data_IF_799399764528
#
_entry.id   IF_799399764528
#
_cell.length_a   1.000
_cell.length_b   1.000
_cell.length_c   1.000
_cell.angle_alpha   90.00
_cell.angle_beta   90.00
_cell.angle_gamma   90.00
#
_symmetry.space_group_name_H-M   'P 1'
#
loop_
_entity.id
_entity.type
_entity.pdbx_description
1 polymer ?
#
# COMPACT_ATOMS: atom_id res chain seq x y z
N UNK A 1 14.09 11.48 -15.11
CA UNK A 1 14.07 12.10 -13.66
C UNK A 1 15.08 13.06 -13.59
N UNK A 2 14.48 14.25 -12.88
CA UNK A 2 15.21 15.38 -13.01
C UNK A 2 16.91 15.05 -12.25
N UNK A 3 17.63 15.86 -12.88
CA UNK A 3 18.85 15.78 -12.28
C UNK A 3 19.02 16.23 -10.63
N UNK A 4 18.42 17.14 -10.26
CA UNK A 4 18.40 17.48 -9.13
C UNK A 4 17.65 16.33 -8.02
N UNK A 5 16.49 15.84 -8.27
CA UNK A 5 15.97 14.96 -7.54
C UNK A 5 17.06 13.71 -7.69
N UNK A 6 17.93 13.18 -8.90
CA UNK A 6 18.70 12.27 -8.74
C UNK A 6 19.70 12.52 -7.60
N UNK A 7 20.36 13.98 -7.71
CA UNK A 7 21.40 14.23 -6.21
C UNK A 7 20.96 14.20 -5.06
N UNK A 8 19.36 14.63 -4.40
CA UNK A 8 18.58 14.55 -3.73
C UNK A 8 18.40 13.12 -3.02
N UNK A 9 18.01 12.11 -3.98
CA UNK A 9 17.79 10.78 -3.50
C UNK A 9 19.27 10.40 -3.22
N UNK A 10 20.71 10.67 -3.98
CA UNK A 10 21.92 10.35 -3.53
C UNK A 10 22.34 10.44 -2.52
N UNK A 11 22.07 11.86 -1.99
CA UNK A 11 22.14 12.43 -0.30
C UNK A 11 21.53 11.53 0.58
N UNK A 12 20.46 10.93 0.02
CA UNK A 12 19.37 11.10 1.16
C UNK A 12 20.41 9.05 1.33
N UNK A 13 20.54 8.60 0.01
CA UNK A 13 21.02 7.21 0.14
C UNK A 13 22.15 7.11 1.14
N UNK A 14 23.12 8.25 1.30
CA UNK A 14 24.39 8.11 1.85
C UNK A 14 24.29 8.22 3.41
N UNK A 15 23.04 9.41 3.64
CA UNK A 15 22.68 9.95 5.02
C UNK A 15 21.68 9.50 5.57
N UNK A 16 20.73 9.24 4.83
CA UNK A 16 19.21 8.86 5.82
C UNK A 16 18.53 7.54 5.45
N UNK A 17 19.19 7.41 4.67
CA UNK A 17 19.18 5.29 4.11
C UNK A 17 20.73 5.06 4.05
N UNK A 18 21.39 5.15 4.99
CA UNK A 18 22.67 4.66 4.80
C UNK A 18 22.63 2.92 5.25
N UNK A 19 21.99 2.62 4.93
CA UNK A 19 21.56 0.86 5.20
C UNK A 19 21.47 0.14 3.70
N UNK A 20 20.55 1.30 3.04
CA UNK A 20 20.33 1.38 1.29
C UNK A 20 21.29 1.08 0.17
N UNK A 21 21.51 0.79 -0.86
CA UNK A 21 22.35 1.59 -1.93
C UNK A 21 21.62 2.57 -2.62
N UNK A 22 22.53 3.41 -2.97
CA UNK A 22 21.98 4.85 -4.07
C UNK A 22 21.08 3.93 -5.22
N UNK A 23 21.31 3.29 -5.79
CA UNK A 23 20.65 2.48 -6.87
C UNK A 23 19.38 1.97 -6.18
N UNK A 24 19.37 1.30 -4.91
CA UNK A 24 17.85 0.95 -4.42
C UNK A 24 17.01 1.97 -4.20
N UNK A 25 17.44 2.97 -3.53
CA UNK A 25 16.62 4.37 -3.18
C UNK A 25 16.33 4.83 -4.94
N UNK A 26 17.03 5.32 -5.10
CA UNK A 26 16.57 5.66 -6.67
C UNK A 26 15.51 4.82 -7.91
N UNK A 27 15.68 3.49 -7.44
CA UNK A 27 14.49 2.58 -8.27
C UNK A 27 13.14 3.02 -7.10
N UNK A 28 13.31 3.36 -6.06
CA UNK A 28 12.03 3.01 -5.17
C UNK A 28 11.05 4.66 -5.53
N UNK A 29 12.11 5.65 -5.65
CA UNK A 29 11.42 6.95 -5.62
C UNK A 29 11.44 7.08 -6.96
N UNK A 30 11.82 6.29 -7.94
CA UNK A 30 11.61 6.24 -9.77
C UNK A 30 10.14 5.65 -9.59
N UNK A 31 9.61 4.23 -8.89
CA UNK A 31 8.64 3.90 -9.18
C UNK A 31 7.43 4.38 -8.31
N UNK A 32 7.76 5.53 -7.25
CA UNK A 32 7.13 6.15 -6.73
C UNK A 32 6.24 7.63 -7.59
N UNK A 33 7.62 8.00 -7.77
CA UNK A 33 7.08 9.17 -9.02
C UNK A 33 6.62 9.05 -9.96
N UNK A 34 6.91 7.47 -11.03
CA UNK A 34 5.92 7.46 -11.78
C UNK A 34 4.33 6.83 -11.22
N UNK A 35 3.96 6.31 -10.71
CA UNK A 35 3.06 6.46 -9.67
C UNK A 35 2.00 7.94 -9.34
N UNK A 36 2.62 8.62 -8.61
CA UNK A 36 2.24 9.58 -8.35
C UNK A 36 3.33 10.97 -8.59
N UNK A 37 3.64 11.77 -9.51
CA UNK A 37 4.52 12.83 -10.30
C UNK A 37 4.48 13.81 -9.25
N UNK A 38 2.98 13.98 -8.38
CA UNK A 38 3.61 14.99 -7.10
C UNK A 38 5.11 15.02 -6.14
N UNK A 39 5.24 13.63 -5.86
CA UNK A 39 6.02 12.84 -5.19
C UNK A 39 7.88 13.56 -5.75
N UNK A 40 7.89 14.04 -7.19
CA UNK A 40 9.15 14.46 -7.43
C UNK A 40 9.25 15.93 -7.60
N UNK A 41 7.81 16.93 -7.13
CA UNK A 41 8.03 18.35 -6.71
C UNK A 41 7.75 18.45 -5.40
N UNK A 42 7.66 17.41 -4.29
CA UNK A 42 7.53 17.05 -2.98
C UNK A 42 9.23 16.74 -2.37
N UNK A 43 9.92 16.04 -3.41
CA UNK A 43 11.48 16.01 -3.50
C UNK A 43 12.23 17.30 -3.18
N UNK A 44 11.89 18.11 -4.47
CA UNK A 44 12.59 19.45 -4.50
C UNK A 44 12.29 20.54 -3.78
N UNK A 45 11.12 20.76 -2.81
CA UNK A 45 10.40 21.11 -1.93
C UNK A 45 11.59 21.35 -0.62
N UNK A 46 11.69 19.48 -0.23
CA UNK A 46 12.04 19.20 1.03
C UNK A 46 13.16 19.77 1.46
N UNK A 47 13.13 20.57 2.59
CA UNK A 47 14.59 20.69 3.03
C UNK A 47 15.20 20.51 4.78
N UNK A 48 14.19 19.92 5.14
CA UNK A 48 14.79 19.11 6.11
C UNK A 48 14.37 17.35 6.37
N UNK A 49 15.40 16.94 7.64
CA UNK A 49 14.65 15.45 7.26
C UNK A 49 13.08 15.43 8.24
N UNK A 50 12.72 15.97 8.37
CA UNK A 50 11.24 16.04 8.56
C UNK A 50 10.13 15.26 7.38
N UNK A 51 10.91 16.67 6.58
CA UNK A 51 9.54 16.43 5.09
C UNK A 51 10.33 15.40 4.35
N UNK A 52 11.63 14.63 4.08
CA UNK A 52 11.84 13.54 3.38
C UNK A 52 11.58 12.51 4.06
N UNK A 53 10.65 12.45 5.86
CA UNK A 53 10.57 11.13 6.44
C UNK A 53 9.03 11.19 6.10
N UNK A 54 8.32 12.39 5.59
CA UNK A 54 6.63 12.36 5.24
C UNK A 54 6.40 11.82 3.89
N UNK A 55 8.01 12.99 2.82
CA UNK A 55 7.52 12.22 1.59
C UNK A 55 8.48 10.69 1.35
N UNK A 56 8.69 10.06 2.16
CA UNK A 56 9.37 8.98 2.42
C UNK A 56 7.75 7.78 2.83
N UNK A 57 7.42 8.17 3.71
CA UNK A 57 5.63 7.98 3.94
C UNK A 57 4.90 7.72 3.21
N UNK A 58 4.55 8.76 2.45
CA UNK A 58 4.09 9.29 0.97
C UNK A 58 4.15 8.06 0.17
N UNK A 59 5.52 8.49 -0.58
CA UNK A 59 6.74 7.26 -1.32
C UNK A 59 6.42 5.77 -0.40
N UNK A 60 6.34 5.50 0.38
CA UNK A 60 6.42 4.00 1.09
C UNK A 60 4.90 3.09 0.32
N UNK A 61 4.04 3.32 0.21
CA UNK A 61 3.08 2.75 -0.77
C UNK A 61 2.81 1.86 0.33
N UNK A 62 2.15 2.44 1.38
CA UNK A 62 1.50 1.64 2.24
C UNK A 62 -0.42 2.37 2.86
N UNK A 63 -0.73 1.15 1.81
CA UNK A 63 -2.27 1.80 1.57
C UNK A 63 -3.01 1.05 3.01
N UNK A 64 -3.17 2.22 4.23
CA UNK A 64 -3.67 1.33 5.34
C UNK A 64 -5.49 1.91 5.41
N UNK A 65 -5.93 1.20 5.43
CA UNK A 65 -7.01 2.05 6.06
C UNK A 65 -7.89 1.44 6.52
N UNK A 66 -8.74 1.94 7.89
CA UNK A 66 -9.55 1.32 8.65
C UNK A 66 -10.70 1.94 8.99
N UNK A 67 -12.11 0.75 8.92
CA UNK A 67 -13.37 1.01 9.04
C UNK A 67 -13.81 1.62 10.19
N UNK A 68 -13.38 1.05 11.04
CA UNK A 68 -13.28 1.66 12.44
C UNK A 68 -15.13 1.18 12.83
N UNK A 69 -16.02 1.95 12.46
CA UNK A 69 -17.74 1.46 12.95
C UNK A 69 -18.13 1.71 11.48
N UNK A 70 -17.40 2.32 10.61
CA UNK A 70 -17.66 2.83 9.48
C UNK A 70 -17.97 1.57 8.17
N UNK A 71 -18.13 2.32 7.09
CA UNK A 71 -18.09 1.22 5.79
C UNK A 71 -16.67 1.73 4.62
N UNK A 72 -15.73 0.62 4.79
CA UNK A 72 -14.92 0.74 3.31
C UNK A 72 -15.11 -0.36 1.98
N UNK A 73 -15.48 0.68 0.98
CA UNK A 73 -15.61 -0.17 -0.56
C UNK A 73 -14.67 0.35 -1.74
N UNK A 74 -14.18 -1.32 -2.28
CA UNK A 74 -13.60 -0.82 -3.20
C UNK A 74 -14.05 -1.90 -4.32
N UNK A 75 -14.57 -1.78 -5.30
CA UNK A 75 -15.13 -2.06 -6.29
C UNK A 75 -14.65 -1.47 -7.62
N UNK A 76 -14.12 -2.37 -8.45
CA UNK A 76 -13.40 -2.36 -9.68
C UNK A 76 -12.46 -1.68 -9.77
N UNK A 77 -11.41 -2.17 -10.97
CA UNK A 77 -10.42 -1.25 -11.01
C UNK A 77 -9.26 -1.92 -10.42
N UNK A 78 -7.86 -1.74 -10.54
CA UNK A 78 -6.77 -1.74 -10.23
C UNK A 78 -6.31 -1.03 -8.53
N UNK A 79 -5.76 -1.68 -7.62
CA UNK A 79 -5.06 -0.91 -6.76
C UNK A 79 -3.59 -1.75 -7.02
N UNK A 80 -2.76 -0.70 -6.46
CA UNK A 80 -0.95 -0.91 -6.48
C UNK A 80 -0.74 -0.38 -5.22
N UNK A 81 0.08 -1.04 -4.82
CA UNK A 81 1.00 -0.36 -4.11
C UNK A 81 2.77 -1.05 -3.44
N UNK A 82 3.19 -0.20 -3.61
CA UNK A 82 4.65 -0.48 -3.28
C UNK A 82 5.80 -1.17 -2.54
N UNK A 83 4.75 -1.46 -1.41
CA UNK A 83 5.08 -2.24 0.09
C UNK A 83 3.95 -2.45 0.36
N UNK A 84 2.48 -2.15 0.54
CA UNK A 84 1.68 -2.91 1.27
C UNK A 84 0.43 -2.01 0.88
N UNK A 85 -0.33 -3.21 1.14
CA UNK A 85 -2.15 -2.89 1.27
C UNK A 85 -2.51 -3.41 2.99
N UNK A 86 -3.71 -3.06 3.53
CA UNK A 86 -3.75 -3.32 5.21
C UNK A 86 -5.31 -2.51 4.75
N UNK A 87 -6.25 -3.11 4.74
CA UNK A 87 -7.53 -3.09 5.07
C UNK A 87 -8.25 -3.90 6.38
N UNK A 88 -8.27 -3.22 7.37
CA UNK A 88 -8.54 -3.03 8.81
C UNK A 88 -9.91 -2.59 8.91
N UNK A 89 -10.96 -3.91 8.84
CA UNK A 89 -12.16 -3.76 9.53
C UNK A 89 -12.96 -3.35 10.41
N UNK A 90 -11.95 -3.09 11.73
CA UNK A 90 -12.11 -2.71 12.75
C UNK A 90 -13.59 -3.37 13.56
N UNK A 91 -14.82 -2.90 13.88
CA UNK A 91 -15.79 -3.11 14.51
C UNK A 91 -16.74 -2.69 13.26
N UNK A 92 -16.66 -2.61 11.85
CA UNK A 92 -17.53 -1.87 10.88
C UNK A 92 -16.98 -2.94 9.80
N UNK A 93 -17.14 -2.34 8.42
CA UNK A 93 -16.94 -3.33 7.06
C UNK A 93 -16.02 -3.02 5.89
N UNK A 94 -15.43 -4.13 5.44
CA UNK A 94 -14.62 -4.43 4.26
C UNK A 94 -15.22 -4.72 3.42
N UNK A 95 -15.83 -4.11 2.05
CA UNK A 95 -16.45 -4.44 0.70
C UNK A 95 -15.44 -4.43 -0.46
N UNK A 96 -14.94 -5.71 -0.66
CA UNK A 96 -13.96 -5.56 -1.93
C UNK A 96 -14.55 -6.56 -2.40
N UNK A 97 -14.77 -6.18 -4.28
CA UNK A 97 -15.40 -6.64 -5.43
C UNK A 97 -15.16 -6.15 -6.59
N UNK A 98 -14.60 -7.48 -7.42
CA UNK A 98 -14.51 -6.91 -8.76
C UNK A 98 -12.85 -6.53 -9.30
N UNK A 99 -12.32 -6.37 -8.35
CA UNK A 99 -10.84 -5.29 -8.07
C UNK A 99 -9.51 -6.87 -7.88
N UNK A 100 -8.53 -5.59 -8.72
CA UNK A 100 -7.20 -6.26 -8.59
C UNK A 100 -6.50 -5.22 -7.58
N UNK A 101 -6.06 -5.99 -6.50
CA UNK A 101 -5.36 -5.55 -5.51
C UNK A 101 -3.65 -6.17 -5.18
N UNK A 102 -2.95 -5.59 -5.81
CA UNK A 102 -1.17 -5.89 -5.97
C UNK A 102 -0.71 -5.19 -5.16
N UNK A 103 0.21 -5.73 -4.53
CA UNK A 103 0.86 -5.23 -3.53
C UNK A 103 2.12 -6.32 -2.71
N UNK A 104 3.48 -5.72 -2.66
CA UNK A 104 4.36 -6.80 -1.82
C UNK A 104 4.03 -7.64 -0.75
N UNK A 105 2.64 -6.71 0.24
CA UNK A 105 2.50 -7.12 1.59
C UNK A 105 0.78 -6.78 1.18
N UNK A 106 -0.39 -8.13 1.49
CA UNK A 106 -1.55 -7.56 1.03
C UNK A 106 -2.06 -8.14 2.62
N UNK A 107 -2.94 -7.35 3.35
CA UNK A 107 -3.52 -7.77 4.74
C UNK A 107 -4.93 -7.15 4.58
N UNK A 108 -5.78 -7.99 4.83
CA UNK A 108 -7.41 -7.81 4.77
C UNK A 108 -8.09 -8.69 6.05
N UNK A 109 -8.46 -7.76 6.55
CA UNK A 109 -9.87 -8.55 7.69
C UNK A 109 -9.47 -7.69 9.31
N UNK A 110 -9.91 -8.04 9.81
CA UNK A 110 -10.01 -7.72 11.64
C UNK A 110 -8.30 -7.54 12.49
N UNK A 111 -8.24 -6.51 13.10
CA UNK A 111 -7.62 -6.49 14.26
C UNK A 111 -7.66 -7.21 15.26
N UNK A 112 -6.87 -7.13 16.41
CA UNK A 112 -6.95 -7.93 17.53
C UNK A 112 -8.20 -7.05 18.29
N UNK A 113 -9.43 -8.16 18.48
CA UNK A 113 -10.52 -7.18 19.23
C UNK A 113 -11.31 -6.17 18.27
N UNK A 114 -11.20 -6.61 16.92
CA UNK A 114 -12.16 -6.55 16.10
C UNK A 114 -13.88 -7.43 16.02
N UNK A 115 -15.10 -6.63 15.97
CA UNK A 115 -16.20 -7.32 16.01
C UNK A 115 -17.23 -7.25 14.42
N UNK A 116 -16.18 -6.54 13.73
CA UNK A 116 -16.58 -6.16 11.98
C UNK A 116 -16.14 -7.35 11.00
N UNK A 117 -16.43 -6.88 10.09
CA UNK A 117 -16.42 -7.88 8.65
C UNK A 117 -16.01 -7.66 7.53
N UNK A 118 -15.12 -8.39 6.79
CA UNK A 118 -14.55 -8.00 5.66
C UNK A 118 -15.20 -9.28 4.80
N UNK A 119 -15.68 -8.18 3.69
CA UNK A 119 -15.69 -9.25 2.61
C UNK A 119 -15.32 -9.33 1.37
N UNK A 120 -14.65 -10.44 0.41
CA UNK A 120 -14.23 -10.43 -0.68
C UNK A 120 -15.08 -10.94 -1.83
N UNK A 121 -15.63 -10.49 -3.01
CA UNK A 121 -16.65 -11.06 -3.78
C UNK A 121 -15.65 -11.59 -5.27
N UNK A 122 -16.70 -11.59 -5.91
CA UNK A 122 -16.42 -12.09 -7.19
C UNK A 122 -15.39 -11.31 -7.89
N UNK A 123 -14.94 -11.76 -9.13
CA UNK A 123 -14.10 -11.42 -9.66
C UNK A 123 -12.73 -10.54 -9.51
N UNK A 124 -12.23 -10.73 -7.90
CA UNK A 124 -11.36 -10.45 -7.50
C UNK A 124 -9.93 -11.12 -7.25
N UNK A 125 -9.32 -9.99 -7.29
CA UNK A 125 -7.84 -10.57 -7.44
C UNK A 125 -6.63 -9.80 -5.93
N UNK A 126 -6.32 -10.66 -5.68
CA UNK A 126 -5.30 -10.54 -4.21
C UNK A 126 -3.83 -10.61 -4.75
N UNK A 127 -2.90 -9.85 -4.84
CA UNK A 127 -1.43 -10.20 -5.43
C UNK A 127 -0.83 -9.70 -4.46
N UNK A 128 0.51 -10.48 -4.37
CA UNK A 128 1.69 -10.20 -3.34
C UNK A 128 2.94 -10.47 -4.07
N UNK A 129 3.80 -10.65 -3.32
CA UNK A 129 5.75 -10.65 -3.49
C UNK A 129 5.87 -12.14 -4.18
N UNK A 130 4.59 -13.45 -3.78
CA UNK A 130 5.25 -14.79 -4.55
C UNK A 130 3.42 -15.33 -4.19
N UNK A 131 2.44 -14.42 -3.85
CA UNK A 131 0.88 -15.40 -3.25
C UNK A 131 -0.13 -14.54 -4.19
N UNK A 132 -1.07 -15.47 -4.47
CA UNK A 132 -2.20 -14.90 -5.26
C UNK A 132 -3.41 -15.54 -5.13
N UNK A 133 -4.49 -14.93 -4.48
CA UNK A 133 -5.94 -15.25 -4.04
C UNK A 133 -6.44 -14.89 -5.34
N UNK A 134 -7.22 -15.75 -6.29
CA UNK A 134 -7.84 -15.31 -7.67
C UNK A 134 -9.92 -15.81 -7.23
N UNK A 135 -10.79 -15.28 -7.17
CA UNK A 135 -11.75 -14.79 -6.73
C UNK A 135 -12.83 -15.07 -8.35
N UNK A 136 -13.27 -16.28 -8.81
CA UNK A 136 -13.95 -16.09 -10.00
C UNK A 136 -15.49 -16.06 -9.26
N UNK A 137 -16.35 -16.01 -11.12
CA UNK A 137 -17.48 -15.80 -10.70
C UNK A 137 -18.61 -16.41 -9.23
N UNK A 138 -19.17 -15.89 -9.19
CA UNK A 138 -19.73 -17.10 -7.45
C UNK A 138 -19.30 -17.30 -6.22
N UNK A 139 -17.60 -16.90 -6.30
CA UNK A 139 -16.95 -17.04 -5.22
C UNK A 139 -16.84 -15.77 -4.34
N UNK A 140 -17.42 -16.05 -2.81
CA UNK A 140 -16.24 -15.14 -2.17
C UNK A 140 -15.27 -15.54 -0.74
N UNK A 141 -15.07 -14.77 -0.17
CA UNK A 141 -14.41 -15.06 1.32
C UNK A 141 -15.22 -14.24 2.04
N UNK A 142 -15.39 -14.31 3.49
CA UNK A 142 -16.04 -13.93 4.47
C UNK A 142 -15.01 -14.00 5.76
N UNK A 143 -14.48 -13.14 6.70
CA UNK A 143 -13.63 -12.63 7.50
C UNK A 143 -14.68 -11.65 8.19
N UNK A 144 -14.87 -12.61 9.76
CA UNK A 144 -15.55 -12.18 10.89
C UNK A 144 -14.58 -11.83 11.83
N UNK A 145 -14.63 -11.06 12.81
CA UNK A 145 -14.24 -10.79 14.09
C UNK A 145 -12.59 -10.61 13.87
N UNK A 146 -11.99 -11.38 14.59
CA UNK A 146 -10.45 -11.40 14.48
C UNK A 146 -10.04 -11.85 13.55
N UNK A 147 -10.54 -12.52 12.54
CA UNK A 147 -9.78 -12.83 11.15
C UNK A 147 -9.34 -12.32 10.38
N UNK A 148 -8.32 -12.79 9.76
CA UNK A 148 -7.39 -12.07 8.75
C UNK A 148 -6.62 -12.67 7.75
N UNK A 149 -6.33 -12.07 6.23
CA UNK A 149 -5.48 -13.01 5.32
C UNK A 149 -4.37 -12.07 5.46
N UNK A 150 -2.89 -12.50 5.32
CA UNK A 150 -1.76 -11.71 5.54
C UNK A 150 -1.05 -12.34 3.96
N UNK A 151 -0.46 -11.95 3.05
CA UNK A 151 -0.19 -12.20 1.91
C UNK A 151 1.11 -11.53 1.74
N UNK A 152 2.50 -12.13 1.87
CA UNK A 152 3.94 -11.66 1.86
C UNK A 152 4.76 -12.17 0.44
#
# INVERSE_FOLDING_TARGET
MDPIVSDILTSLAVNYFSSFSETKVKDFFNKAIKEKPEIEDQLKHAKSSYDFEEIFKEATGVIALNANDDEIKVFGGLLEALRGIKFDHGDGKVEIQGSVLNAPVLVTGGTVKSSGSTFIGENTELKSSGTSITLGKGSSISLDGNSSISQN
#
